data_IF_741944481946
#
_entry.id   IF_741944481946
#
_cell.length_a   1.000
_cell.length_b   1.000
_cell.length_c   1.000
_cell.angle_alpha   90.00
_cell.angle_beta   90.00
_cell.angle_gamma   90.00
#
_symmetry.space_group_name_H-M   'P 1'
#
loop_
_entity.id
_entity.type
_entity.pdbx_description
1 polymer ?
#
# COMPACT_ATOMS: atom_id res chain seq x y z
N UNK A 1 1.69 -9.32 41.40
CA UNK A 1 2.61 -10.53 40.70
C UNK A 1 3.53 -9.38 40.23
N UNK A 2 4.75 -9.98 40.88
CA UNK A 2 6.15 -8.92 40.15
C UNK A 2 6.27 -10.00 39.10
N UNK A 3 6.33 -9.08 37.92
CA UNK A 3 6.58 -9.34 36.68
C UNK A 3 8.49 -9.60 36.86
N UNK A 4 8.97 -10.88 36.46
CA UNK A 4 10.49 -11.10 36.08
C UNK A 4 10.53 -9.77 35.40
N UNK A 5 12.04 -9.00 34.95
CA UNK A 5 12.41 -8.39 34.03
C UNK A 5 12.35 -9.08 32.78
N UNK A 6 12.49 -10.36 32.89
CA UNK A 6 13.07 -11.02 31.93
C UNK A 6 11.33 -11.53 31.22
N UNK A 7 10.46 -11.16 31.86
CA UNK A 7 8.90 -11.59 31.56
C UNK A 7 8.44 -10.28 30.44
N UNK A 8 8.93 -8.86 31.15
CA UNK A 8 8.92 -7.45 30.86
C UNK A 8 9.71 -7.97 29.47
N UNK A 9 11.08 -8.18 29.48
CA UNK A 9 11.54 -7.53 28.05
C UNK A 9 10.83 -9.07 26.94
N UNK A 10 10.26 -9.68 27.59
CA UNK A 10 9.88 -10.46 26.23
C UNK A 10 8.43 -10.31 25.57
N UNK A 11 7.50 -9.05 26.90
CA UNK A 11 6.35 -8.41 26.59
C UNK A 11 6.67 -7.61 25.42
N UNK A 12 7.66 -6.95 25.40
CA UNK A 12 8.14 -5.45 25.27
C UNK A 12 8.66 -5.84 23.54
N UNK A 13 9.31 -7.23 23.43
CA UNK A 13 9.79 -7.49 22.20
C UNK A 13 9.01 -7.68 21.14
N UNK A 14 9.57 -7.18 20.17
CA UNK A 14 9.00 -6.68 19.04
C UNK A 14 6.79 -6.91 19.23
N UNK A 15 6.52 -5.50 20.08
CA UNK A 15 5.78 -5.24 20.34
C UNK A 15 4.43 -6.18 20.22
N UNK A 16 2.60 -6.13 19.59
CA UNK A 16 2.03 -6.87 19.73
C UNK A 16 1.91 -7.55 18.54
N UNK A 17 3.06 -7.98 18.09
CA UNK A 17 3.58 -9.03 17.31
C UNK A 17 2.89 -10.31 17.63
N UNK A 18 2.15 -11.42 16.91
CA UNK A 18 1.75 -12.95 16.97
C UNK A 18 2.86 -13.22 17.85
N UNK A 19 2.83 -14.29 18.98
CA UNK A 19 3.69 -15.18 20.01
C UNK A 19 4.58 -16.14 19.29
N UNK A 20 4.11 -16.52 17.74
CA UNK A 20 4.47 -17.78 17.08
C UNK A 20 5.25 -16.86 16.50
N UNK A 21 5.29 -15.15 15.43
CA UNK A 21 6.13 -14.63 14.58
C UNK A 21 7.57 -14.44 15.35
N UNK A 22 7.55 -14.24 16.93
CA UNK A 22 8.30 -14.11 17.96
C UNK A 22 9.04 -15.25 18.29
N UNK A 23 8.63 -16.40 17.98
CA UNK A 23 9.32 -17.60 18.41
C UNK A 23 10.14 -17.94 17.00
N UNK A 24 9.08 -16.99 15.33
CA UNK A 24 10.10 -17.75 14.29
C UNK A 24 11.30 -16.71 14.51
N UNK A 25 11.22 -15.36 14.68
CA UNK A 25 12.66 -14.08 14.21
C UNK A 25 13.48 -14.60 15.51
N UNK A 26 13.19 -15.38 16.66
CA UNK A 26 14.13 -16.17 17.40
C UNK A 26 15.32 -17.36 16.84
N UNK A 27 13.97 -17.75 16.43
CA UNK A 27 14.11 -19.24 15.76
C UNK A 27 15.73 -18.66 14.78
N UNK A 28 15.12 -18.13 14.09
CA UNK A 28 16.09 -17.32 13.06
C UNK A 28 17.21 -16.58 13.10
N UNK A 29 17.45 -16.15 14.62
CA UNK A 29 18.68 -15.41 15.17
C UNK A 29 19.52 -16.39 15.39
N UNK A 30 18.66 -17.71 15.81
CA UNK A 30 19.39 -18.71 16.11
C UNK A 30 20.04 -19.67 15.29
N UNK A 31 19.44 -20.14 14.09
CA UNK A 31 19.74 -20.72 13.20
C UNK A 31 20.85 -19.89 12.30
N UNK A 32 21.40 -18.44 11.96
CA UNK A 32 22.16 -18.29 11.27
C UNK A 32 23.65 -17.95 11.65
N UNK A 33 23.64 -18.21 13.15
CA UNK A 33 24.83 -18.30 13.50
C UNK A 33 25.37 -19.91 13.62
N UNK A 34 24.30 -20.68 13.44
CA UNK A 34 24.65 -21.98 13.51
C UNK A 34 25.22 -22.61 12.35
N UNK A 35 24.18 -22.24 11.19
CA UNK A 35 24.73 -22.19 9.55
C UNK A 35 26.27 -21.51 9.35
N UNK A 36 26.85 -20.38 9.29
CA UNK A 36 27.43 -19.70 9.53
C UNK A 36 28.92 -20.46 10.06
N UNK A 37 28.65 -20.92 11.58
CA UNK A 37 30.18 -21.01 12.01
C UNK A 37 30.18 -22.67 11.85
N UNK A 38 29.17 -23.43 12.25
CA UNK A 38 29.65 -25.26 12.44
C UNK A 38 29.38 -25.63 11.16
N UNK A 39 28.61 -25.22 10.04
CA UNK A 39 28.65 -25.82 8.83
C UNK A 39 29.88 -25.77 7.49
N UNK A 40 30.26 -26.70 7.06
CA UNK A 40 31.49 -26.50 5.74
C UNK A 40 30.36 -26.09 4.71
N UNK A 41 31.67 -24.82 4.08
CA UNK A 41 30.55 -23.85 3.26
C UNK A 41 29.20 -23.27 4.07
N UNK A 42 29.28 -22.99 5.14
CA UNK A 42 28.24 -22.58 6.12
C UNK A 42 28.14 -20.88 5.67
N UNK A 43 28.55 -20.25 5.02
CA UNK A 43 28.67 -19.01 4.49
C UNK A 43 27.74 -18.57 3.61
N UNK A 44 27.94 -19.33 2.32
CA UNK A 44 27.11 -19.35 0.85
C UNK A 44 25.67 -20.14 1.76
N UNK A 45 25.32 -20.56 2.49
CA UNK A 45 23.67 -21.31 2.51
C UNK A 45 23.46 -20.24 3.64
N UNK A 46 24.08 -19.89 4.53
CA UNK A 46 23.57 -18.62 5.66
C UNK A 46 23.13 -17.53 4.91
N UNK A 47 23.52 -17.32 3.73
CA UNK A 47 23.51 -16.10 3.16
C UNK A 47 22.07 -16.31 2.38
N UNK A 48 22.24 -17.43 1.44
CA UNK A 48 20.94 -17.71 0.99
C UNK A 48 19.99 -18.03 2.33
N UNK A 49 19.43 -18.49 3.39
CA UNK A 49 18.98 -18.69 4.53
C UNK A 49 18.78 -17.27 4.70
N UNK A 50 19.55 -16.78 4.73
CA UNK A 50 19.37 -15.19 5.51
C UNK A 50 18.24 -14.06 4.64
N UNK A 51 18.44 -14.17 3.43
CA UNK A 51 18.37 -13.89 2.04
C UNK A 51 16.41 -13.90 2.20
N UNK A 52 16.41 -15.50 2.42
CA UNK A 52 14.98 -16.13 2.21
C UNK A 52 14.09 -15.47 3.86
N UNK A 53 14.99 -15.66 4.66
CA UNK A 53 14.32 -14.82 6.39
C UNK A 53 14.21 -13.62 6.37
N UNK A 54 14.79 -12.56 5.39
CA UNK A 54 14.58 -11.36 5.03
C UNK A 54 13.00 -11.07 4.51
N UNK A 55 13.31 -12.24 3.32
CA UNK A 55 11.50 -11.80 2.33
C UNK A 55 10.79 -12.36 3.34
N UNK A 56 10.76 -13.47 4.27
CA UNK A 56 9.80 -14.00 5.28
C UNK A 56 9.40 -12.69 5.97
N UNK A 57 10.16 -12.00 6.33
CA UNK A 57 10.05 -10.84 7.86
C UNK A 57 9.14 -9.74 6.49
N UNK A 58 9.56 -9.51 5.11
CA UNK A 58 9.07 -8.27 4.42
C UNK A 58 7.68 -9.04 4.24
N UNK A 59 7.16 -10.00 4.15
CA UNK A 59 5.72 -10.72 3.66
C UNK A 59 4.65 -10.80 4.84
N UNK A 60 5.45 -11.13 6.02
CA UNK A 60 4.67 -10.78 7.08
C UNK A 60 4.91 -9.23 7.90
N UNK A 61 5.79 -8.29 7.62
CA UNK A 61 5.63 -7.08 8.28
C UNK A 61 3.49 -6.37 7.30
N UNK A 62 3.78 -6.99 5.96
CA UNK A 62 2.42 -6.80 5.42
C UNK A 62 1.12 -7.06 6.13
N UNK A 63 0.79 -8.36 7.55
CA UNK A 63 0.32 -8.13 8.41
C UNK A 63 0.92 -8.03 9.69
N UNK A 64 1.29 -7.92 9.81
CA UNK A 64 1.76 -7.70 11.21
C UNK A 64 2.45 -6.11 11.70
N UNK A 65 2.74 -5.43 10.95
CA UNK A 65 3.42 -3.79 11.18
C UNK A 65 4.63 -3.32 11.79
N UNK A 66 5.52 -4.62 12.44
CA UNK A 66 6.98 -4.80 12.84
C UNK A 66 7.96 -4.98 11.64
N UNK A 67 8.15 -3.89 10.61
CA UNK A 67 9.84 -3.87 10.22
C UNK A 67 11.14 -4.01 10.74
N UNK A 68 11.01 -4.05 12.32
CA UNK A 68 11.94 -3.89 13.05
C UNK A 68 12.63 -5.65 12.73
N UNK A 69 12.04 -6.82 12.85
CA UNK A 69 12.70 -8.11 12.67
C UNK A 69 13.66 -8.06 11.22
N UNK A 70 13.72 -7.92 10.41
CA UNK A 70 14.35 -7.83 9.11
C UNK A 70 15.73 -6.87 9.46
N UNK A 71 15.58 -5.92 10.35
CA UNK A 71 16.64 -4.84 11.26
C UNK A 71 17.50 -5.89 11.94
N UNK A 72 16.80 -6.26 12.57
CA UNK A 72 17.76 -7.50 13.96
C UNK A 72 18.37 -8.45 13.10
N UNK A 73 18.08 -9.06 11.85
CA UNK A 73 18.32 -10.04 11.10
C UNK A 73 19.89 -9.32 10.19
N UNK A 74 19.46 -8.28 10.12
CA UNK A 74 20.39 -7.04 9.07
C UNK A 74 21.55 -7.16 10.53
N UNK A 75 21.59 -6.55 11.52
CA UNK A 75 22.46 -6.34 12.46
C UNK A 75 23.39 -7.38 12.84
N UNK A 76 22.47 -8.94 12.78
CA UNK A 76 23.18 -9.70 13.17
C UNK A 76 24.20 -10.46 11.75
N UNK A 77 23.66 -10.23 10.72
CA UNK A 77 24.48 -10.17 9.62
C UNK A 77 25.88 -9.37 9.82
N UNK A 78 25.96 -8.06 9.87
CA UNK A 78 26.93 -6.89 10.21
C UNK A 78 27.74 -7.95 11.49
N UNK A 79 27.32 -8.13 12.28
CA UNK A 79 27.67 -8.54 13.99
C UNK A 79 28.58 -9.94 13.26
N UNK A 80 28.06 -11.04 12.03
CA UNK A 80 28.67 -12.35 11.53
C UNK A 80 30.01 -12.12 11.06
N UNK A 81 30.24 -10.46 10.58
CA UNK A 81 31.05 -10.46 9.10
C UNK A 81 30.80 -10.88 8.36
N UNK A 82 29.42 -11.23 7.85
CA UNK A 82 28.33 -11.20 6.07
C UNK A 82 28.97 -9.79 5.53
N UNK A 83 28.52 -8.60 6.47
CA UNK A 83 29.02 -7.42 5.34
C UNK A 83 29.86 -6.62 6.47
N UNK A 84 30.08 -5.54 5.73
CA UNK A 84 30.49 -4.22 6.89
C UNK A 84 29.57 -3.27 7.04
N UNK A 85 29.25 -2.29 8.11
CA UNK A 85 29.03 -1.37 8.12
C UNK A 85 29.12 -0.51 7.49
N UNK A 86 30.31 0.08 6.94
CA UNK A 86 30.45 0.84 6.09
C UNK A 86 29.78 0.80 4.58
N UNK A 87 30.04 -0.33 4.05
CA UNK A 87 29.33 -0.83 2.76
C UNK A 87 28.04 -0.83 3.46
N UNK A 88 27.35 -1.61 3.94
CA UNK A 88 25.95 -1.02 4.56
C UNK A 88 25.39 0.32 4.28
N UNK A 89 26.44 1.17 4.96
CA UNK A 89 25.98 2.37 4.73
C UNK A 89 25.95 3.29 3.39
N UNK A 90 26.47 2.57 2.87
CA UNK A 90 27.12 3.50 1.43
C UNK A 90 25.89 3.00 0.48
N UNK A 91 25.25 1.42 0.56
CA UNK A 91 24.43 0.89 -0.26
C UNK A 91 23.02 1.75 0.31
N UNK A 92 22.85 2.18 1.67
CA UNK A 92 21.62 2.61 1.85
C UNK A 92 21.38 4.03 1.58
N UNK A 93 22.57 4.67 1.82
CA UNK A 93 22.88 5.90 0.92
C UNK A 93 22.50 6.32 -0.71
N UNK A 94 22.87 5.10 -1.09
CA UNK A 94 22.79 5.19 -2.53
C UNK A 94 21.19 5.17 -2.91
N UNK A 95 20.56 4.52 -1.79
CA UNK A 95 18.73 3.96 -2.41
C UNK A 95 18.21 4.81 -1.28
N UNK A 96 18.51 5.89 -0.75
CA UNK A 96 17.62 7.00 -0.44
C UNK A 96 17.20 7.65 -0.70
N UNK A 97 17.33 7.94 -1.63
CA UNK A 97 17.15 8.67 -2.73
C UNK A 97 15.48 8.30 -3.12
N UNK A 98 15.45 7.03 -3.63
CA UNK A 98 14.56 6.21 -4.18
C UNK A 98 13.18 5.71 -2.79
N UNK A 99 13.91 6.08 -2.30
CA UNK A 99 12.91 6.05 -0.79
C UNK A 99 12.33 7.57 -0.18
N UNK A 100 12.90 8.77 -0.52
CA UNK A 100 12.54 10.01 -0.19
C UNK A 100 11.59 10.14 -1.96
N UNK A 101 11.99 9.65 -3.00
CA UNK A 101 11.01 9.51 -4.20
C UNK A 101 9.52 9.32 -4.13
N UNK A 102 9.72 7.84 -3.16
CA UNK A 102 8.40 7.77 -3.04
C UNK A 102 7.41 7.98 -1.70
N UNK A 103 7.89 8.69 -1.00
CA UNK A 103 7.67 9.07 0.07
C UNK A 103 7.13 10.64 -0.41
N UNK A 104 7.88 11.53 -1.19
CA UNK A 104 7.60 12.21 -2.04
C UNK A 104 6.84 12.35 -3.03
N UNK A 105 6.33 11.34 -3.36
CA UNK A 105 5.58 10.93 -4.65
C UNK A 105 4.19 10.76 -3.87
N UNK A 106 3.69 9.84 -3.02
CA UNK A 106 3.03 9.60 -2.01
C UNK A 106 2.44 10.72 -1.57
N UNK A 107 3.18 11.59 -1.23
CA UNK A 107 2.50 12.89 -0.14
C UNK A 107 2.28 14.08 -1.80
N UNK A 108 2.91 13.86 -2.61
CA UNK A 108 3.03 14.86 -3.55
C UNK A 108 1.17 14.59 -4.04
N UNK A 109 0.64 13.24 -4.46
CA UNK A 109 -0.45 13.04 -4.91
C UNK A 109 -1.75 13.13 -3.81
N UNK A 110 -0.97 13.01 -2.64
CA UNK A 110 -2.16 13.42 -1.94
C UNK A 110 -3.18 14.90 -1.74
N UNK A 111 -1.40 15.46 -1.40
CA UNK A 111 -2.00 17.20 -2.32
C UNK A 111 -2.17 17.49 -3.24
N UNK A 112 -1.78 17.06 -4.06
CA UNK A 112 -2.56 17.25 -5.89
C UNK A 112 -4.20 17.23 -5.49
N UNK A 113 -4.45 15.51 -5.50
CA UNK A 113 -5.60 15.47 -5.31
C UNK A 113 -6.43 16.52 -4.35
N UNK A 114 -6.47 16.95 -3.39
CA UNK A 114 -7.16 17.98 -2.25
C UNK A 114 -6.89 19.04 -2.92
N UNK A 115 -6.12 20.03 -3.76
CA UNK A 115 -5.86 21.26 -4.03
C UNK A 115 -6.76 21.01 -5.57
N UNK A 116 -6.42 20.46 -6.35
CA UNK A 116 -7.34 19.83 -7.56
C UNK A 116 -8.83 19.89 -7.33
N UNK A 117 -9.52 19.05 -6.16
CA UNK A 117 -10.98 18.72 -5.85
C UNK A 117 -11.45 20.35 -4.89
N UNK A 118 -10.75 21.27 -4.19
CA UNK A 118 -11.10 22.68 -4.05
C UNK A 118 -10.87 23.53 -5.51
N UNK A 119 -10.25 23.40 -6.19
CA UNK A 119 -9.97 24.71 -7.26
C UNK A 119 -11.19 24.10 -8.35
N UNK A 120 -11.25 22.51 -8.67
CA UNK A 120 -12.37 22.41 -9.25
C UNK A 120 -13.74 22.80 -8.89
N UNK A 121 -14.04 22.90 -7.50
CA UNK A 121 -14.89 23.21 -6.80
C UNK A 121 -15.39 24.68 -7.51
N UNK A 122 -14.36 25.26 -7.36
CA UNK A 122 -14.11 26.88 -7.03
C UNK A 122 -14.72 27.61 -8.24
N UNK A 123 -13.66 26.50 -8.95
CA UNK A 123 -14.30 27.29 -10.85
C UNK A 123 -15.94 27.06 -11.17
N UNK A 124 -15.81 26.01 -10.24
CA UNK A 124 -17.73 25.07 -11.12
C UNK A 124 -18.76 26.49 -10.11
N UNK A 125 -18.28 26.57 -9.13
CA UNK A 125 -19.47 27.37 -8.46
C UNK A 125 -18.89 29.15 -8.80
N UNK A 126 -17.66 29.48 -9.08
CA UNK A 126 -17.63 30.71 -9.93
C UNK A 126 -18.21 31.08 -11.14
N UNK A 127 -17.66 30.08 -12.34
CA UNK A 127 -17.93 30.64 -13.50
C UNK A 127 -19.10 30.62 -14.15
N UNK A 128 -20.42 31.29 -14.49
CA UNK A 128 -21.46 31.24 -15.17
C UNK A 128 -21.25 31.02 -16.96
N UNK A 129 -20.04 31.06 -17.37
CA UNK A 129 -20.38 31.11 -18.24
C UNK A 129 -19.88 29.53 -18.67
N UNK A 130 -20.74 28.90 -19.65
CA UNK A 130 -20.37 27.44 -20.72
C UNK A 130 -18.73 27.00 -21.20
N UNK A 131 -18.45 28.51 -21.84
CA UNK A 131 -17.42 28.38 -22.67
C UNK A 131 -15.86 28.86 -22.01
N UNK A 132 -16.10 29.74 -20.85
CA UNK A 132 -15.44 29.75 -20.09
C UNK A 132 -14.76 28.45 -18.55
N UNK A 133 -15.75 27.83 -18.33
CA UNK A 133 -15.94 26.59 -17.60
C UNK A 133 -14.96 25.77 -18.39
N UNK A 134 -15.27 26.11 -19.38
CA UNK A 134 -14.78 24.10 -20.00
C UNK A 134 -12.93 24.62 -20.46
N UNK A 135 -12.75 25.85 -20.70
CA UNK A 135 -11.34 26.65 -21.02
C UNK A 135 -10.64 26.32 -19.91
N UNK A 136 -11.19 27.11 -18.53
CA UNK A 136 -10.49 26.94 -17.37
C UNK A 136 -10.29 25.40 -16.86
N UNK A 137 -11.05 24.70 -16.92
CA UNK A 137 -11.09 23.14 -16.91
C UNK A 137 -10.21 22.70 -17.25
N UNK A 138 -10.31 22.70 -18.61
CA UNK A 138 -9.23 22.03 -19.24
C UNK A 138 -7.58 22.55 -19.10
N UNK A 139 -7.40 23.91 -19.14
CA UNK A 139 -6.35 24.59 -19.00
C UNK A 139 -5.68 23.95 -17.34
N UNK A 140 -7.11 24.13 -16.23
CA UNK A 140 -6.47 23.52 -15.05
C UNK A 140 -5.85 21.47 -15.04
N UNK A 141 -6.35 21.19 -15.43
CA UNK A 141 -6.46 19.56 -16.03
C UNK A 141 -4.42 19.06 -16.70
N UNK A 142 -4.56 20.19 -17.78
CA UNK A 142 -3.34 19.77 -18.41
C UNK A 142 -2.21 20.16 -17.58
N UNK A 143 -2.67 21.12 -16.67
CA UNK A 143 -0.74 21.49 -15.82
C UNK A 143 -1.29 20.55 -14.69
N UNK A 144 -2.23 20.04 -14.02
CA UNK A 144 -2.25 18.99 -13.39
C UNK A 144 -1.91 17.57 -13.85
N UNK A 145 -2.41 17.02 -14.89
CA UNK A 145 -2.00 15.84 -15.51
C UNK A 145 0.02 15.87 -15.39
N UNK A 146 0.73 16.73 -15.41
CA UNK A 146 1.89 16.83 -15.51
C UNK A 146 2.36 16.11 -14.09
N UNK A 147 1.75 16.59 -13.09
CA UNK A 147 2.11 16.02 -11.99
C UNK A 147 1.06 14.89 -11.04
N UNK A 148 0.32 14.72 -11.43
CA UNK A 148 -0.41 12.78 -11.49
C UNK A 148 0.29 12.07 -11.85
N UNK A 149 1.07 11.54 -11.06
CA UNK A 149 2.01 10.51 -12.07
C UNK A 149 0.48 9.09 -12.74
N UNK A 150 1.00 8.77 -13.41
CA UNK A 150 -0.05 8.07 -14.49
C UNK A 150 -0.44 6.79 -13.37
N UNK A 151 -0.13 5.82 -12.71
CA UNK A 151 -1.32 5.23 -12.15
C UNK A 151 -1.77 5.61 -10.82
N UNK A 152 -1.26 6.95 -10.20
CA UNK A 152 -2.42 7.86 -9.43
C UNK A 152 -3.36 8.38 -10.22
N UNK A 153 -3.43 8.93 -11.79
CA UNK A 153 -4.63 8.89 -12.55
C UNK A 153 -5.79 8.04 -12.24
N UNK A 154 -5.20 6.57 -12.71
CA UNK A 154 -6.10 5.31 -12.77
C UNK A 154 -6.18 4.94 -11.43
N UNK A 155 -5.73 4.83 -9.90
CA UNK A 155 -6.29 4.63 -8.95
C UNK A 155 -7.80 5.65 -8.44
N UNK A 156 -7.16 7.04 -9.12
CA UNK A 156 -8.59 7.58 -8.79
C UNK A 156 -9.75 7.84 -9.52
N UNK A 157 -9.39 7.72 -11.08
CA UNK A 157 -10.74 7.49 -11.64
C UNK A 157 -11.38 5.41 -11.38
N UNK A 158 -10.65 4.67 -11.04
CA UNK A 158 -11.04 3.94 -10.02
C UNK A 158 -11.75 3.97 -8.94
N UNK A 159 -11.62 4.73 -8.13
CA UNK A 159 -12.24 5.14 -7.16
C UNK A 159 -13.32 5.74 -7.16
N UNK A 160 -13.53 6.70 -8.19
CA UNK A 160 -14.56 7.76 -8.47
C UNK A 160 -15.34 6.57 -9.53
N UNK A 161 -15.13 5.78 -10.39
CA UNK A 161 -16.12 4.68 -11.24
C UNK A 161 -17.01 3.60 -9.85
N UNK A 162 -16.08 3.24 -9.56
CA UNK A 162 -16.49 2.08 -7.94
C UNK A 162 -17.24 3.15 -7.06
N UNK A 163 -17.49 4.42 -6.92
CA UNK A 163 -18.20 5.44 -6.09
C UNK A 163 -19.77 5.13 -7.20
N UNK A 164 -19.36 5.98 -7.77
CA UNK A 164 -21.08 6.04 -9.16
C UNK A 164 -21.25 4.75 -9.36
N UNK A 165 -20.62 3.26 -9.29
CA UNK A 165 -21.19 2.13 -9.52
C UNK A 165 -21.90 1.81 -8.26
N UNK A 166 -21.58 2.10 -7.08
CA UNK A 166 -22.38 2.44 -5.74
C UNK A 166 -23.72 2.79 -5.49
N UNK A 167 -23.41 4.00 -5.77
CA UNK A 167 -24.82 4.45 -6.17
C UNK A 167 -25.33 4.48 -7.02
N UNK A 168 -25.39 3.82 -7.83
CA UNK A 168 -26.30 3.21 -9.06
C UNK A 168 -27.36 2.13 -8.99
N UNK A 169 -25.97 0.91 -8.34
CA UNK A 169 -26.69 -0.14 -7.83
C UNK A 169 -27.09 -0.19 -6.88
N UNK A 170 -27.05 1.02 -5.54
CA UNK A 170 -28.01 0.69 -4.58
C UNK A 170 -29.04 1.85 -5.24
N UNK A 171 -29.43 2.78 -5.49
CA UNK A 171 -30.47 2.91 -6.62
C UNK A 171 -31.40 1.87 -7.02
N UNK A 172 -30.58 1.62 -7.90
CA UNK A 172 -31.45 0.05 -8.36
C UNK A 172 -31.83 -0.76 -8.03
N UNK A 173 -31.24 -1.55 -6.71
CA UNK A 173 -31.50 -2.60 -5.73
C UNK A 173 -32.38 -2.30 -4.58
N UNK A 174 -32.86 -0.65 -4.72
CA UNK A 174 -33.77 0.09 -3.50
C UNK A 174 -32.94 -0.50 -1.89
N UNK A 175 -31.33 -0.85 -1.57
CA UNK A 175 -30.88 -0.88 -0.71
C UNK A 175 -30.86 0.33 0.06
N UNK A 176 -30.76 0.95 0.84
CA UNK A 176 -30.59 2.05 2.42
C UNK A 176 -28.33 1.84 2.38
N UNK A 177 -27.95 2.95 1.79
CA UNK A 177 -26.89 2.69 2.01
C UNK A 177 -25.24 1.96 2.99
N UNK A 178 -26.24 1.62 3.77
CA UNK A 178 -25.06 0.73 4.66
C UNK A 178 -25.04 -0.92 3.78
N UNK A 179 -26.22 -1.81 3.24
CA UNK A 179 -25.80 -2.94 2.96
C UNK A 179 -25.32 -3.32 1.36
N UNK A 180 -25.46 -1.61 0.60
CA UNK A 180 -25.22 -1.82 -0.74
C UNK A 180 -23.33 -2.61 -0.69
N UNK A 181 -22.58 -2.11 0.61
CA UNK A 181 -20.92 -2.65 0.21
C UNK A 181 -20.80 -4.06 0.25
N UNK A 182 -21.38 -5.02 0.79
CA UNK A 182 -21.65 -6.19 0.98
C UNK A 182 -22.06 -7.41 -0.27
N UNK A 183 -22.96 -6.60 -0.94
CA UNK A 183 -23.93 -6.89 -2.39
C UNK A 183 -23.21 -6.05 -3.72
N UNK A 184 -22.20 -6.07 -4.08
CA UNK A 184 -21.78 -5.50 -5.35
C UNK A 184 -22.15 -6.49 -6.32
N UNK A 185 -21.73 -7.65 -6.38
CA UNK A 185 -21.76 -8.92 -6.76
C UNK A 185 -22.89 -9.42 -7.61
N UNK A 186 -24.23 -9.71 -6.48
CA UNK A 186 -25.20 -10.01 -6.31
C UNK A 186 -26.23 -8.92 -7.23
N UNK A 187 -26.75 -9.17 -8.72
CA UNK A 187 -27.11 -8.58 -9.44
C UNK A 187 -29.00 -9.54 -9.27
N UNK A 188 -29.51 -10.54 -7.95
CA UNK A 188 -30.49 -10.79 -8.03
C UNK A 188 -31.67 -10.20 -7.58
N UNK A 189 -31.13 -8.88 -7.23
CA UNK A 189 -32.61 -7.82 -6.41
C UNK A 189 -32.70 -6.75 -7.32
N UNK A 190 -31.67 -6.50 -8.52
CA UNK A 190 -31.88 -5.73 -9.63
C UNK A 190 -33.34 -6.25 -10.78
N UNK A 191 -34.07 -5.14 -10.47
CA UNK A 191 -35.70 -5.11 -11.56
C UNK A 191 -34.68 -5.67 -12.85
N UNK A 192 -35.65 -6.10 -13.70
CA UNK A 192 -35.29 -6.39 -15.08
C UNK A 192 -34.98 -5.40 -15.73
N UNK A 193 -35.95 -4.25 -15.67
CA UNK A 193 -35.89 -2.75 -16.75
C UNK A 193 -34.40 -2.20 -15.83
N UNK A 194 -34.25 -2.32 -15.11
CA UNK A 194 -33.01 -1.54 -14.68
C UNK A 194 -31.69 -2.35 -14.91
N UNK A 195 -32.03 -3.76 -15.45
CA UNK A 195 -30.74 -4.56 -15.65
C UNK A 195 -29.96 -4.20 -16.65
N UNK A 196 -30.78 -3.79 -18.23
CA UNK A 196 -30.58 -3.42 -18.90
C UNK A 196 -29.11 -2.62 -19.45
N UNK A 197 -29.80 -1.01 -18.55
CA UNK A 197 -29.45 0.11 -17.97
C UNK A 197 -28.33 -0.36 -17.46
N UNK A 198 -28.44 -1.13 -16.40
CA UNK A 198 -26.88 -1.43 -15.52
C UNK A 198 -25.49 -2.08 -16.07
N UNK A 199 -25.90 -2.74 -16.66
CA UNK A 199 -25.08 -3.34 -18.04
C UNK A 199 -24.62 -2.69 -18.87
N UNK A 200 -25.32 -1.48 -19.42
CA UNK A 200 -24.38 -0.60 -19.97
C UNK A 200 -24.00 0.29 -19.51
N UNK A 201 -24.38 0.68 -18.27
CA UNK A 201 -23.18 1.60 -17.25
C UNK A 201 -22.06 0.52 -16.89
N UNK A 202 -21.98 -0.17 -16.87
CA UNK A 202 -20.86 -1.45 -16.55
C UNK A 202 -20.13 -1.30 -17.88
N UNK A 203 -20.74 -1.41 -18.96
CA UNK A 203 -19.65 -1.36 -20.37
C UNK A 203 -19.28 -0.14 -20.53
N UNK A 204 -19.94 1.35 -19.93
CA UNK A 204 -19.44 2.63 -20.37
C UNK A 204 -18.17 2.65 -19.04
N UNK A 205 -18.49 2.06 -18.07
CA UNK A 205 -17.22 1.84 -17.04
C UNK A 205 -16.16 1.07 -16.96
N UNK A 206 -16.04 0.23 -18.01
CA UNK A 206 -15.16 -0.71 -18.37
C UNK A 206 -14.32 0.10 -19.56
N UNK A 207 -14.71 0.54 -20.33
CA UNK A 207 -14.45 1.45 -21.52
C UNK A 207 -13.91 2.45 -21.03
N UNK A 208 -14.20 3.25 -20.32
CA UNK A 208 -13.44 4.60 -19.33
C UNK A 208 -12.28 4.13 -18.09
N UNK A 209 -12.12 2.49 -17.82
CA UNK A 209 -10.91 2.21 -17.08
C UNK A 209 -9.99 1.17 -18.33
N UNK A 210 -10.69 1.12 -19.32
CA UNK A 210 -9.59 0.12 -20.28
C UNK A 210 -8.73 1.28 -21.56
N UNK A 211 -9.26 2.29 -21.55
CA UNK A 211 -8.39 3.51 -22.20
C UNK A 211 -7.65 4.51 -21.05
#
# INVERSE_FOLDING_TARGET
MAQSIRSAFAQNFLGDSPRWYKQTIIAFLIVNPILWFLLPGGEFIAGWVLVLQFIFTLAMALRCYPLQPGGLLAIQAVLMGMTSPETLYTKTLENFPVILLMIFMVAGIFFLKEMLLYVFTRILLGVRSRLLLSLLFSATAAVLSAYLDALTVTAVIISVAIGFYRIYHSVASGLSGGEASKVLTDDSRVEADKMAELRQFRAFLRGLMMH
#
